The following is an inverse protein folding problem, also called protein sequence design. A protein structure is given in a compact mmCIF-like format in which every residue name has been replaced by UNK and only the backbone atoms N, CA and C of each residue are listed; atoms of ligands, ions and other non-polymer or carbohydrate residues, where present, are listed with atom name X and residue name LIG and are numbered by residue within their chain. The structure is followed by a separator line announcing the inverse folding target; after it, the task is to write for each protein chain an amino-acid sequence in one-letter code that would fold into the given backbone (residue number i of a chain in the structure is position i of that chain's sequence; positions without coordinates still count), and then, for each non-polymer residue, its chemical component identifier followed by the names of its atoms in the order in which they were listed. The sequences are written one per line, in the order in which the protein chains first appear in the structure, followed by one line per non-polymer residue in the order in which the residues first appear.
data_IF_210768381886
#
_entry.id   IF_210768381886
#
_cell.length_a   1.000
_cell.length_b   1.000
_cell.length_c   1.000
_cell.angle_alpha   90.00
_cell.angle_beta   90.00
_cell.angle_gamma   90.00
#
_symmetry.space_group_name_H-M   'P 1'
#
loop_
_entity.id
_entity.type
_entity.pdbx_description
1 polymer ?
#
# COMPACT_ATOMS: atom_id res chain seq x y z
N UNK A 1 80.58 -82.97 -34.46
CA UNK A 1 80.15 -82.18 -33.15
C UNK A 1 81.12 -80.87 -33.78
N UNK A 2 80.59 -79.84 -33.92
CA UNK A 2 79.29 -79.09 -33.99
C UNK A 2 78.40 -78.45 -34.86
N UNK A 3 76.92 -78.24 -34.85
CA UNK A 3 76.32 -77.67 -35.94
C UNK A 3 76.56 -76.02 -36.30
N UNK A 4 76.18 -75.81 -36.91
CA UNK A 4 76.05 -74.80 -37.83
C UNK A 4 74.92 -74.40 -37.37
N UNK A 5 74.36 -73.46 -36.73
CA UNK A 5 72.91 -72.50 -36.06
C UNK A 5 72.79 -71.65 -37.74
N UNK A 6 71.24 -72.04 -38.43
CA UNK A 6 71.39 -70.91 -39.42
C UNK A 6 70.42 -69.95 -39.22
N UNK A 7 71.23 -68.46 -39.47
CA UNK A 7 70.39 -67.90 -38.98
C UNK A 7 69.31 -67.25 -39.76
N UNK A 8 68.11 -67.00 -38.27
CA UNK A 8 66.88 -66.76 -39.20
C UNK A 8 66.92 -65.38 -39.35
N UNK A 9 66.77 -65.07 -40.67
CA UNK A 9 66.67 -63.35 -41.16
C UNK A 9 65.03 -63.01 -41.33
N UNK A 10 65.08 -62.38 -39.88
CA UNK A 10 63.89 -61.79 -39.92
C UNK A 10 63.36 -60.52 -41.10
N UNK A 11 62.50 -61.37 -41.93
CA UNK A 11 62.28 -60.55 -42.64
C UNK A 11 61.03 -59.31 -43.27
N UNK A 12 60.92 -57.88 -43.32
CA UNK A 12 60.16 -56.94 -43.42
C UNK A 12 59.06 -57.02 -42.15
N UNK A 13 59.22 -56.75 -40.84
CA UNK A 13 58.37 -56.52 -40.03
C UNK A 13 57.66 -55.40 -40.66
N UNK A 14 56.98 -55.29 -40.95
CA UNK A 14 55.45 -54.17 -41.07
C UNK A 14 55.13 -54.64 -40.06
N UNK A 15 54.46 -53.48 -39.70
CA UNK A 15 53.41 -52.77 -38.37
C UNK A 15 52.01 -53.36 -38.74
N UNK A 16 51.34 -53.88 -37.31
CA UNK A 16 50.33 -54.60 -37.37
C UNK A 16 49.29 -53.92 -36.73
N UNK A 17 48.68 -53.20 -37.45
CA UNK A 17 47.41 -52.28 -36.73
C UNK A 17 46.50 -52.92 -36.12
N UNK A 18 46.82 -53.30 -34.61
CA UNK A 18 46.16 -53.72 -33.71
C UNK A 18 44.90 -52.77 -33.44
N UNK A 19 44.07 -51.41 -34.21
CA UNK A 19 43.12 -51.04 -33.93
C UNK A 19 42.37 -51.40 -35.13
N UNK A 20 42.60 -51.89 -35.80
CA UNK A 20 41.81 -52.39 -37.63
C UNK A 20 41.97 -53.66 -37.50
N UNK A 21 42.74 -54.47 -36.64
CA UNK A 21 42.41 -55.93 -36.50
C UNK A 21 41.95 -56.33 -35.50
N UNK A 22 41.06 -55.47 -34.69
CA UNK A 22 40.25 -55.71 -33.13
C UNK A 22 41.04 -56.28 -31.89
N UNK A 23 42.51 -56.10 -32.14
CA UNK A 23 43.75 -56.92 -31.55
C UNK A 23 43.91 -55.95 -30.08
N UNK A 24 43.33 -54.57 -30.36
CA UNK A 24 42.95 -53.87 -28.98
C UNK A 24 42.17 -53.88 -27.96
N UNK A 25 42.81 -54.50 -26.73
CA UNK A 25 41.45 -54.22 -25.30
C UNK A 25 41.85 -53.10 -25.15
N UNK A 26 40.72 -52.06 -26.09
CA UNK A 26 41.05 -50.38 -25.15
C UNK A 26 39.55 -50.57 -24.82
N UNK A 27 39.43 -49.88 -23.53
CA UNK A 27 37.90 -49.65 -23.18
C UNK A 27 36.88 -48.52 -24.12
N UNK A 28 38.06 -47.41 -24.79
CA UNK A 28 37.75 -46.47 -25.65
C UNK A 28 38.42 -46.59 -27.01
N UNK A 29 38.99 -44.91 -27.21
CA UNK A 29 39.89 -45.12 -28.56
C UNK A 29 41.08 -46.03 -28.79
N UNK A 30 40.82 -46.98 -29.64
CA UNK A 30 42.33 -47.25 -29.96
C UNK A 30 43.62 -46.24 -30.71
N UNK A 31 44.81 -46.20 -30.66
CA UNK A 31 45.79 -45.01 -31.29
C UNK A 31 46.78 -46.15 -32.06
N UNK A 32 46.87 -46.69 -33.09
CA UNK A 32 48.04 -47.68 -33.83
C UNK A 32 49.12 -47.08 -33.83
N UNK A 33 50.59 -47.45 -33.51
CA UNK A 33 51.53 -46.73 -33.46
C UNK A 33 52.81 -47.49 -33.92
N UNK A 34 54.15 -47.48 -34.43
CA UNK A 34 54.79 -48.39 -35.17
C UNK A 34 55.35 -49.06 -34.18
N UNK A 35 55.08 -50.53 -34.01
CA UNK A 35 55.57 -51.34 -33.55
C UNK A 35 54.51 -51.75 -32.15
N UNK A 36 53.59 -51.13 -31.71
CA UNK A 36 52.33 -51.33 -31.02
C UNK A 36 51.50 -50.29 -30.92
N UNK A 37 50.13 -50.32 -30.14
CA UNK A 37 48.91 -49.94 -29.93
C UNK A 37 49.17 -48.37 -29.06
N UNK A 38 48.59 -47.10 -28.55
CA UNK A 38 48.10 -46.92 -27.54
C UNK A 38 46.71 -46.93 -27.22
N UNK A 39 45.91 -46.89 -25.81
CA UNK A 39 44.29 -46.11 -25.98
C UNK A 39 44.16 -44.77 -25.52
N UNK A 40 43.08 -44.45 -26.03
CA UNK A 40 42.95 -42.90 -25.65
C UNK A 40 41.52 -42.79 -25.05
N UNK A 41 41.27 -42.31 -24.13
CA UNK A 41 40.12 -41.63 -23.22
C UNK A 41 39.11 -40.58 -23.93
N UNK A 42 37.91 -41.05 -24.18
CA UNK A 42 36.73 -39.45 -24.13
C UNK A 42 37.17 -38.35 -23.70
N UNK A 43 36.89 -37.03 -23.80
CA UNK A 43 37.01 -36.36 -22.92
C UNK A 43 36.15 -36.66 -21.73
N UNK A 44 36.82 -36.12 -20.34
CA UNK A 44 35.87 -36.32 -18.97
C UNK A 44 36.01 -37.87 -18.51
N UNK A 45 37.01 -38.86 -18.95
CA UNK A 45 38.04 -39.81 -18.49
C UNK A 45 39.58 -39.97 -18.76
N UNK A 46 39.85 -40.48 -17.61
CA UNK A 46 41.67 -40.76 -17.38
C UNK A 46 41.75 -42.27 -18.01
N UNK A 47 43.04 -42.23 -18.67
CA UNK A 47 43.79 -43.70 -18.67
C UNK A 47 44.19 -44.44 -17.23
N UNK A 48 43.72 -45.62 -17.50
CA UNK A 48 44.15 -46.34 -16.07
C UNK A 48 45.43 -47.01 -16.34
N UNK A 49 46.30 -47.00 -14.97
CA UNK A 49 47.48 -47.55 -14.86
C UNK A 49 47.71 -48.92 -15.67
N UNK A 50 46.64 -49.63 -15.98
CA UNK A 50 46.86 -50.29 -16.75
C UNK A 50 46.80 -50.25 -19.02
N UNK A 51 46.81 -48.88 -18.92
CA UNK A 51 46.98 -48.52 -20.41
C UNK A 51 45.95 -48.82 -20.87
N UNK A 52 44.65 -49.46 -20.38
CA UNK A 52 43.85 -50.35 -21.68
C UNK A 52 42.50 -49.56 -20.68
N UNK A 53 42.19 -49.35 -19.87
CA UNK A 53 40.82 -48.79 -19.08
C UNK A 53 40.73 -47.52 -18.54
N UNK A 54 39.52 -46.96 -19.23
CA UNK A 54 39.18 -45.63 -19.01
C UNK A 54 38.50 -45.43 -17.66
N UNK A 55 38.38 -44.46 -16.69
CA UNK A 55 37.84 -43.97 -15.76
C UNK A 55 37.51 -42.78 -15.62
N UNK A 56 35.88 -42.32 -15.21
CA UNK A 56 35.75 -40.99 -15.43
C UNK A 56 36.32 -40.56 -14.51
N UNK A 57 36.81 -38.82 -15.16
CA UNK A 57 37.26 -38.31 -13.79
C UNK A 57 36.48 -38.05 -13.52
N UNK A 58 36.02 -38.18 -11.78
CA UNK A 58 34.92 -37.76 -10.74
C UNK A 58 35.51 -36.63 -10.39
N UNK A 59 34.89 -35.49 -11.19
CA UNK A 59 34.88 -34.04 -10.77
C UNK A 59 34.58 -34.48 -8.69
N UNK A 60 35.49 -34.73 -8.11
CA UNK A 60 35.41 -34.51 -6.51
C UNK A 60 34.40 -33.60 -6.35
N UNK A 61 33.36 -33.90 -5.86
CA UNK A 61 32.59 -32.91 -5.15
C UNK A 61 32.79 -32.77 -3.83
N UNK A 62 34.30 -32.26 -4.01
CA UNK A 62 35.33 -31.30 -2.92
C UNK A 62 34.15 -30.90 -1.61
N UNK A 63 33.43 -31.43 -0.84
CA UNK A 63 32.41 -30.98 0.30
C UNK A 63 32.91 -29.30 0.31
N UNK A 64 32.11 -28.27 -0.40
CA UNK A 64 32.02 -26.96 -0.16
C UNK A 64 31.98 -26.30 1.35
N UNK A 65 31.14 -27.16 1.68
CA UNK A 65 30.73 -26.28 3.57
C UNK A 65 32.32 -27.24 4.38
N UNK A 66 32.77 -28.10 4.25
CA UNK A 66 33.50 -28.70 5.53
C UNK A 66 34.63 -27.29 5.88
N UNK A 67 35.22 -26.29 4.80
CA UNK A 67 35.80 -25.37 5.54
C UNK A 67 34.87 -23.65 5.63
N UNK A 68 35.07 -23.24 6.62
CA UNK A 68 34.36 -22.36 7.51
C UNK A 68 32.88 -22.24 7.11
N UNK A 69 32.68 -23.47 7.17
CA UNK A 69 31.00 -23.87 6.43
C UNK A 69 30.57 -22.99 4.89
N UNK A 70 31.25 -22.87 4.33
CA UNK A 70 31.62 -22.80 2.74
C UNK A 70 31.72 -20.92 2.84
N UNK A 71 31.76 -20.67 3.78
CA UNK A 71 31.59 -18.34 4.39
C UNK A 71 30.36 -18.21 4.18
N UNK A 72 29.44 -19.21 4.38
CA UNK A 72 27.87 -19.11 4.40
C UNK A 72 27.85 -18.43 6.08
N UNK A 73 26.73 -17.52 6.38
CA UNK A 73 26.51 -16.98 7.54
C UNK A 73 25.28 -18.67 8.65
N UNK A 74 24.38 -18.75 7.80
CA UNK A 74 23.67 -19.16 8.86
C UNK A 74 24.31 -21.32 7.89
N UNK A 75 23.44 -21.46 6.99
CA UNK A 75 23.41 -22.86 6.52
C UNK A 75 24.57 -23.01 5.39
N UNK A 76 24.62 -24.27 4.72
CA UNK A 76 25.93 -24.54 3.55
C UNK A 76 25.20 -26.00 3.38
N UNK A 77 24.86 -25.99 1.86
CA UNK A 77 24.74 -27.44 1.15
C UNK A 77 25.99 -27.33 -0.37
N UNK A 78 26.26 -28.61 -0.11
CA UNK A 78 27.66 -28.91 -1.10
C UNK A 78 26.71 -28.82 -2.42
N UNK A 79 27.58 -27.87 -3.60
CA UNK A 79 26.89 -27.97 -4.73
C UNK A 79 27.71 -28.17 -6.08
N UNK A 80 28.00 -28.42 -7.18
CA UNK A 80 28.79 -28.34 -7.95
C UNK A 80 29.15 -27.11 -8.85
N UNK A 81 29.06 -26.14 -8.36
CA UNK A 81 29.39 -24.68 -8.63
C UNK A 81 29.40 -24.32 -7.30
N UNK A 82 30.05 -24.58 -5.78
CA UNK A 82 30.46 -24.05 -4.86
C UNK A 82 29.50 -24.39 -3.96
N UNK A 83 29.66 -23.43 -2.90
CA UNK A 83 28.67 -23.74 -1.66
C UNK A 83 27.74 -22.78 -1.49
N UNK A 84 26.25 -23.65 -1.48
CA UNK A 84 24.99 -23.14 -1.75
C UNK A 84 24.47 -22.44 -0.16
N UNK A 85 24.48 -21.33 -0.07
CA UNK A 85 24.15 -20.61 1.44
C UNK A 85 22.92 -20.77 1.29
N UNK A 86 21.96 -20.75 2.70
CA UNK A 86 20.59 -20.59 3.00
C UNK A 86 20.38 -19.72 4.58
N UNK A 87 19.47 -19.36 4.73
CA UNK A 87 19.14 -18.43 6.00
C UNK A 87 18.12 -19.40 6.96
N UNK A 88 18.34 -19.05 7.87
CA UNK A 88 16.85 -19.16 8.84
C UNK A 88 15.65 -18.56 8.67
N UNK A 89 15.08 -18.88 9.37
CA UNK A 89 13.37 -18.05 9.20
C UNK A 89 14.25 -16.58 10.01
N UNK A 90 13.08 -15.68 9.17
CA UNK A 90 13.24 -13.55 9.11
C UNK A 90 14.45 -13.34 8.35
N UNK A 91 15.24 -14.34 7.78
CA UNK A 91 16.44 -13.44 6.74
C UNK A 91 16.22 -14.05 5.93
N UNK A 92 16.88 -13.49 4.81
CA UNK A 92 17.48 -13.32 4.00
C UNK A 92 18.69 -13.37 3.37
N UNK A 93 19.24 -13.95 2.07
CA UNK A 93 20.72 -13.97 1.62
C UNK A 93 21.01 -12.30 1.05
N UNK A 94 22.33 -11.82 1.36
CA UNK A 94 22.61 -10.64 1.29
C UNK A 94 23.29 -10.87 -0.60
N UNK A 95 23.62 -9.32 -1.03
CA UNK A 95 24.22 -9.84 -2.77
C UNK A 95 25.65 -10.32 -2.72
N UNK A 96 25.68 -11.20 -2.22
CA UNK A 96 27.42 -11.83 -1.60
C UNK A 96 26.48 -13.39 -1.72
N UNK A 97 25.40 -13.36 -1.70
CA UNK A 97 25.04 -15.05 -1.68
C UNK A 97 25.30 -16.20 -0.57
N UNK A 98 25.77 -15.06 0.81
CA UNK A 98 26.74 -15.80 1.54
C UNK A 98 25.77 -15.40 3.15
N UNK A 99 26.17 -14.15 3.26
CA UNK A 99 25.92 -12.76 4.14
C UNK A 99 24.37 -13.03 4.51
N UNK A 100 23.64 -13.71 5.38
CA UNK A 100 21.66 -13.89 6.01
C UNK A 100 22.16 -12.27 6.55
N UNK A 101 20.91 -11.32 5.79
CA UNK A 101 20.59 -10.43 6.60
C UNK A 101 19.03 -10.31 7.60
N UNK A 102 18.45 -9.77 8.00
CA UNK A 102 17.64 -9.52 8.92
C UNK A 102 16.65 -9.34 7.67
N UNK A 103 15.56 -9.97 7.56
CA UNK A 103 14.29 -9.82 6.79
C UNK A 103 13.11 -8.59 7.25
N UNK A 104 13.43 -7.55 6.92
CA UNK A 104 12.70 -6.09 7.67
C UNK A 104 11.10 -6.43 7.12
N UNK A 105 10.47 -7.12 8.13
CA UNK A 105 8.60 -7.43 7.52
C UNK A 105 8.20 -6.22 7.70
N UNK A 106 8.33 -5.24 8.53
CA UNK A 106 7.80 -3.97 8.73
C UNK A 106 8.19 -3.30 7.66
N UNK A 107 9.13 -2.85 6.97
CA UNK A 107 9.31 -1.92 5.98
C UNK A 107 9.28 -2.55 4.87
N UNK A 108 8.99 -4.12 4.58
CA UNK A 108 8.62 -5.00 3.30
C UNK A 108 7.03 -4.74 3.21
N UNK A 109 6.50 -4.58 4.18
CA UNK A 109 5.07 -4.68 4.50
C UNK A 109 4.29 -6.21 4.32
N UNK A 110 5.15 -6.96 4.63
CA UNK A 110 5.02 -8.35 4.83
C UNK A 110 4.47 -8.11 6.63
N UNK A 111 4.42 -7.93 7.14
CA UNK A 111 4.18 -7.91 8.64
C UNK A 111 2.62 -7.63 8.73
N UNK A 112 1.77 -8.00 9.38
CA UNK A 112 0.50 -8.25 10.14
C UNK A 112 -0.26 -7.11 10.60
N UNK A 113 1.02 -6.17 11.28
CA UNK A 113 0.22 -5.01 12.29
C UNK A 113 -0.53 -4.32 12.11
N UNK A 114 -1.86 -3.72 12.37
CA UNK A 114 -2.92 -2.99 12.12
C UNK A 114 -2.56 -1.55 12.45
N UNK A 115 -1.30 -1.32 13.37
CA UNK A 115 -0.85 -0.20 13.99
C UNK A 115 0.66 0.17 14.28
N UNK A 116 1.02 -0.77 15.28
CA UNK A 116 2.53 -0.28 15.06
C UNK A 116 3.43 -1.49 15.02
N UNK A 117 4.42 -1.68 14.02
CA UNK A 117 5.33 -2.55 13.88
C UNK A 117 6.43 -2.26 14.46
N UNK A 118 7.09 -3.34 15.09
CA UNK A 118 8.97 -3.00 15.61
C UNK A 118 9.68 -4.57 15.00
N UNK A 119 10.21 -4.33 14.18
CA UNK A 119 11.32 -4.98 13.62
C UNK A 119 12.33 -5.47 14.66
N UNK A 120 12.95 -7.03 14.63
CA UNK A 120 14.12 -7.44 14.86
C UNK A 120 14.80 -7.98 14.64
N UNK A 121 16.06 -8.63 15.49
CA UNK A 121 16.77 -9.70 14.20
C UNK A 121 15.85 -11.44 14.29
N UNK A 122 15.26 -11.41 13.05
CA UNK A 122 14.70 -13.18 12.91
C UNK A 122 13.50 -12.99 12.93
N UNK A 123 12.65 -11.32 12.89
CA UNK A 123 10.92 -11.25 13.04
C UNK A 123 10.64 -10.01 13.59
N UNK A 124 9.58 -10.01 13.75
CA UNK A 124 8.75 -9.01 13.98
C UNK A 124 7.92 -8.78 15.45
N UNK A 125 7.40 -7.89 16.26
CA UNK A 125 6.20 -7.38 17.15
C UNK A 125 5.07 -6.34 16.96
N UNK A 126 4.19 -7.03 16.60
CA UNK A 126 2.79 -6.07 16.48
C UNK A 126 2.62 -5.55 17.95
N UNK A 127 2.31 -3.74 17.41
CA UNK A 127 2.38 -3.18 18.53
C UNK A 127 0.72 -2.22 18.30
N UNK A 128 0.09 -1.57 19.86
CA UNK A 128 -0.84 -0.66 19.32
C UNK A 128 -0.90 0.71 20.09
N UNK A 129 -1.79 1.56 19.86
CA UNK A 129 -1.94 3.03 20.69
C UNK A 129 -2.12 2.67 21.45
N UNK A 130 -1.88 4.07 22.13
CA UNK A 130 -2.69 4.28 23.99
C UNK A 130 -4.43 4.16 23.35
N UNK A 131 -4.88 3.50 24.06
CA UNK A 131 -6.35 3.20 24.50
C UNK A 131 -7.08 2.12 23.01
N UNK A 132 -5.48 1.38 23.14
CA UNK A 132 -6.21 0.04 22.07
C UNK A 132 -5.05 -1.50 22.91
N UNK A 133 -5.43 -2.22 22.77
CA UNK A 133 -4.96 -3.82 23.11
C UNK A 133 -4.85 -4.77 22.03
N UNK A 134 -3.56 -5.39 21.98
CA UNK A 134 -3.59 -6.62 21.09
C UNK A 134 -4.74 -7.48 20.71
N UNK A 135 -4.95 -7.52 19.89
CA UNK A 135 -5.92 -8.44 19.44
C UNK A 135 -5.61 -10.51 19.93
N UNK A 136 -6.40 -11.08 20.06
CA UNK A 136 -6.05 -11.94 20.00
C UNK A 136 -5.39 -12.90 19.41
N UNK A 137 -5.19 -12.38 17.78
CA UNK A 137 -4.89 -13.03 16.86
C UNK A 137 -3.19 -12.22 16.35
N UNK A 138 -2.56 -11.78 17.54
CA UNK A 138 -1.54 -10.81 17.30
C UNK A 138 -1.10 -9.75 16.23
N UNK A 139 -2.12 -9.72 15.82
CA UNK A 139 -1.83 -8.61 14.60
C UNK A 139 -2.85 -7.49 14.66
N UNK A 140 -4.49 -7.82 15.18
CA UNK A 140 -4.84 -6.65 15.43
C UNK A 140 -4.72 -5.72 15.82
N UNK A 141 -5.51 -4.76 16.43
CA UNK A 141 -5.63 -3.89 17.33
C UNK A 141 -7.06 -3.91 17.92
N UNK A 142 -7.42 -3.93 19.36
CA UNK A 142 -9.14 -4.09 19.74
C UNK A 142 -9.37 -2.86 20.75
N UNK A 143 -9.79 -2.17 20.55
CA UNK A 143 -10.33 -1.10 21.36
C UNK A 143 -10.41 -1.56 23.36
N UNK A 144 -9.84 -0.51 23.75
CA UNK A 144 -10.07 -0.77 25.13
C UNK A 144 -11.09 0.52 25.40
N UNK A 145 -12.17 -0.65 26.13
CA UNK A 145 -13.19 -0.01 26.67
C UNK A 145 -13.21 0.40 28.09
N UNK A 146 -12.50 1.69 28.35
CA UNK A 146 -12.33 2.33 29.58
C UNK A 146 -13.75 2.34 30.39
N UNK A 147 -14.42 2.56 30.34
CA UNK A 147 -15.53 2.92 31.03
C UNK A 147 -16.24 1.71 31.70
N UNK A 148 -15.41 0.64 30.87
CA UNK A 148 -15.39 -1.05 31.68
C UNK A 148 -14.81 -0.88 33.19
N UNK A 149 -13.79 -0.25 32.75
CA UNK A 149 -12.44 -0.20 33.98
C UNK A 149 -12.78 0.90 35.53
N UNK A 150 -12.75 0.74 36.43
CA UNK A 150 -13.38 1.34 38.17
C UNK A 150 -12.47 2.39 38.17
N UNK A 151 -11.39 2.85 37.71
CA UNK A 151 -10.03 3.42 37.57
C UNK A 151 -10.89 5.13 36.88
N UNK A 152 -11.83 4.63 35.73
CA UNK A 152 -12.53 6.02 35.29
C UNK A 152 -13.21 6.78 35.71
N UNK A 153 -13.19 7.93 36.27
CA UNK A 153 -13.77 9.05 37.29
C UNK A 153 -14.40 9.71 35.92
N UNK A 154 -15.74 9.76 35.61
CA UNK A 154 -16.84 10.32 34.66
C UNK A 154 -18.17 10.68 36.32
N UNK A 155 -18.29 11.93 36.22
CA UNK A 155 -19.47 12.20 37.66
C UNK A 155 -20.93 11.56 37.30
N UNK A 156 -20.87 11.62 36.22
CA UNK A 156 -22.29 10.71 35.03
C UNK A 156 -22.28 9.96 34.24
N UNK A 157 -22.08 9.98 33.30
CA UNK A 157 -22.26 9.17 31.69
C UNK A 157 -20.66 9.15 31.34
N UNK A 158 -20.19 7.61 31.61
CA UNK A 158 -19.06 7.51 30.42
C UNK A 158 -19.36 6.85 29.18
N UNK A 159 -18.85 7.34 28.09
CA UNK A 159 -19.15 7.01 26.78
C UNK A 159 -17.98 6.53 25.76
N UNK A 160 -17.86 5.16 25.78
CA UNK A 160 -16.80 4.50 25.17
C UNK A 160 -16.35 5.02 24.04
N UNK A 161 -15.75 5.41 23.30
CA UNK A 161 -15.11 6.05 21.83
C UNK A 161 -14.39 5.20 21.44
N UNK A 162 -13.88 5.76 20.03
CA UNK A 162 -12.21 4.04 19.81
C UNK A 162 -10.87 5.47 19.65
N UNK A 163 -10.53 4.25 20.61
CA UNK A 163 -8.92 4.74 21.17
C UNK A 163 -9.05 5.24 22.41
N UNK A 164 -10.35 5.84 23.06
CA UNK A 164 -10.64 6.57 24.41
C UNK A 164 -11.59 6.49 24.81
N UNK A 165 -12.19 7.48 25.57
CA UNK A 165 -13.31 7.69 26.16
C UNK A 165 -13.65 8.69 26.83
N UNK A 166 -14.86 9.79 26.34
CA UNK A 166 -15.63 10.58 26.80
C UNK A 166 -16.95 10.69 27.79
N UNK A 167 -16.72 12.15 28.98
CA UNK A 167 -17.39 11.69 29.72
C UNK A 167 -18.66 12.24 29.29
N UNK A 168 -20.13 12.22 29.46
CA UNK A 168 -21.26 13.08 29.60
C UNK A 168 -21.92 13.14 30.65
N UNK A 169 -22.69 14.07 30.45
CA UNK A 169 -23.84 14.65 31.15
C UNK A 169 -25.19 14.43 30.85
N UNK A 170 -25.92 13.99 32.04
CA UNK A 170 -27.82 13.62 32.00
C UNK A 170 -28.49 15.35 31.66
N UNK A 171 -29.41 15.52 31.03
CA UNK A 171 -30.04 16.84 31.29
C UNK A 171 -30.31 17.56 32.02
N UNK A 172 -30.28 18.86 32.17
CA UNK A 172 -30.05 19.62 33.17
C UNK A 172 -28.80 20.09 33.90
N UNK A 173 -27.81 19.28 33.26
CA UNK A 173 -25.87 19.54 33.26
C UNK A 173 -25.29 19.78 31.74
N UNK A 174 -24.01 20.40 32.59
CA UNK A 174 -23.11 20.99 31.41
C UNK A 174 -21.77 20.42 31.70
N UNK A 175 -21.34 20.01 30.68
CA UNK A 175 -19.64 19.01 31.00
C UNK A 175 -18.30 20.01 31.83
N UNK A 176 -17.93 20.05 32.95
CA UNK A 176 -17.11 20.83 33.34
C UNK A 176 -15.48 20.83 32.72
N UNK A 177 -14.63 21.90 32.76
CA UNK A 177 -13.71 22.53 32.05
C UNK A 177 -12.61 21.44 31.78
N UNK A 178 -12.74 20.26 33.16
CA UNK A 178 -11.88 19.18 33.42
C UNK A 178 -12.35 18.06 32.40
N UNK A 179 -14.14 18.07 31.93
CA UNK A 179 -14.00 17.15 30.59
C UNK A 179 -14.78 15.98 31.70
N UNK A 180 -14.97 16.07 32.92
CA UNK A 180 -15.47 15.05 33.68
C UNK A 180 -16.38 15.21 34.53
N UNK A 181 -16.60 16.37 35.19
CA UNK A 181 -17.12 16.98 36.24
C UNK A 181 -18.71 17.08 35.70
N UNK A 182 -19.78 17.08 36.17
CA UNK A 182 -20.90 17.63 35.60
C UNK A 182 -21.86 18.84 36.36
N UNK A 183 -21.80 19.80 36.34
CA UNK A 183 -22.37 21.20 36.43
C UNK A 183 -23.80 21.22 36.41
N UNK A 184 -24.38 21.22 36.98
CA UNK A 184 -25.84 21.59 37.44
C UNK A 184 -26.03 23.20 36.19
N UNK A 185 -27.24 23.06 35.86
CA UNK A 185 -27.75 24.36 34.77
C UNK A 185 -28.61 25.37 35.61
N UNK A 186 -28.53 24.65 37.00
CA UNK A 186 -29.61 25.23 38.03
C UNK A 186 -29.08 26.09 38.81
N UNK A 187 -27.76 26.09 39.11
CA UNK A 187 -26.79 26.63 40.08
C UNK A 187 -26.50 27.92 39.68
N UNK A 188 -26.63 28.04 38.03
CA UNK A 188 -26.05 29.42 37.66
C UNK A 188 -27.11 30.34 38.06
N UNK A 189 -28.76 30.36 38.20
CA UNK A 189 -29.47 31.19 38.72
C UNK A 189 -29.84 31.75 40.44
N UNK A 190 -28.31 31.74 41.21
CA UNK A 190 -28.19 32.33 41.94
C UNK A 190 -27.03 33.00 42.63
N UNK A 191 -26.25 33.91 41.61
CA UNK A 191 -25.70 35.03 41.67
C UNK A 191 -25.91 36.37 40.75
N UNK A 192 -27.77 36.46 40.18
CA UNK A 192 -28.37 36.90 39.10
C UNK A 192 -29.03 38.34 40.19
N UNK A 193 -28.76 38.66 41.54
CA UNK A 193 -30.08 39.26 42.98
C UNK A 193 -28.68 40.10 43.04
N UNK A 194 -28.53 41.16 41.97
CA UNK A 194 -27.77 42.25 42.15
C UNK A 194 -26.19 42.22 41.48
N UNK A 195 -26.41 42.62 40.14
CA UNK A 195 -25.53 43.72 39.34
C UNK A 195 -26.21 44.45 38.71
N UNK A 196 -26.82 45.52 38.58
CA UNK A 196 -27.40 46.48 37.00
C UNK A 196 -26.13 46.90 36.60
N UNK A 197 -25.99 46.15 36.17
CA UNK A 197 -24.75 46.31 34.76
C UNK A 197 -24.78 47.01 33.60
N UNK A 198 -25.19 48.00 33.43
CA UNK A 198 -25.20 48.87 31.99
C UNK A 198 -24.96 47.83 30.72
N UNK A 199 -26.21 47.80 30.22
CA UNK A 199 -26.27 47.50 28.78
C UNK A 199 -26.16 48.96 27.91
N UNK A 200 -24.46 48.84 27.56
CA UNK A 200 -23.97 49.26 26.27
C UNK A 200 -24.75 49.29 25.14
N UNK A 201 -25.67 49.84 24.50
CA UNK A 201 -26.03 49.64 23.45
C UNK A 201 -25.00 50.13 22.76
N UNK A 202 -24.72 49.24 21.89
CA UNK A 202 -23.96 49.21 20.33
C UNK A 202 -24.80 49.64 19.15
N UNK A 203 -24.99 51.39 18.59
CA UNK A 203 -25.14 51.37 17.36
C UNK A 203 -24.77 50.10 16.59
N UNK A 204 -25.34 49.23 15.93
CA UNK A 204 -25.12 48.69 14.29
C UNK A 204 -25.38 47.56 14.40
N UNK A 205 -26.15 46.63 15.17
CA UNK A 205 -26.79 45.80 14.48
C UNK A 205 -28.45 45.72 14.47
N UNK A 206 -28.17 45.78 13.24
CA UNK A 206 -29.58 45.53 11.98
C UNK A 206 -29.99 44.56 12.33
N UNK A 207 -30.90 44.13 13.65
CA UNK A 207 -31.57 42.66 13.02
C UNK A 207 -32.45 43.19 12.68
N UNK A 208 -32.75 43.00 11.46
CA UNK A 208 -33.44 42.85 10.60
C UNK A 208 -34.93 41.40 10.98
N UNK A 209 -35.70 41.80 11.53
CA UNK A 209 -36.85 40.57 11.48
C UNK A 209 -37.45 41.02 10.32
N UNK A 210 -36.91 39.61 9.68
CA UNK A 210 -37.42 38.93 8.30
C UNK A 210 -39.16 38.96 8.91
N UNK A 211 -39.92 39.92 7.97
CA UNK A 211 -41.37 40.16 7.98
C UNK A 211 -41.85 38.68 7.81
N UNK A 212 -42.42 37.98 8.41
CA UNK A 212 -43.67 37.11 8.06
C UNK A 212 -44.57 38.01 6.82
N UNK A 213 -45.18 37.22 6.17
CA UNK A 213 -45.97 36.06 6.79
C UNK A 213 -46.47 34.81 6.08
N UNK A 214 -46.16 34.04 6.49
CA UNK A 214 -46.87 32.57 6.01
C UNK A 214 -48.45 32.65 6.61
N UNK A 215 -49.50 32.73 5.83
CA UNK A 215 -50.39 32.78 6.53
C UNK A 215 -50.96 31.40 7.12
N UNK A 216 -51.26 31.48 8.51
CA UNK A 216 -52.70 30.26 8.58
C UNK A 216 -53.16 29.91 7.36
N UNK A 217 -53.75 28.23 7.39
CA UNK A 217 -54.38 27.59 7.01
C UNK A 217 -54.20 26.27 8.06
N UNK A 218 -54.27 26.18 9.16
CA UNK A 218 -55.51 24.56 9.65
C UNK A 218 -56.85 24.76 9.53
N UNK A 219 -57.68 23.80 9.21
CA UNK A 219 -57.58 22.52 9.07
C UNK A 219 -58.76 21.89 8.93
N UNK A 220 -59.04 20.80 7.89
CA UNK A 220 -60.19 19.91 8.01
C UNK A 220 -60.53 19.54 6.58
N UNK A 221 -60.45 17.58 7.01
CA UNK A 221 -61.59 16.25 6.53
C UNK A 221 -61.45 15.59 7.00
N UNK A 222 -61.53 15.26 8.28
CA UNK A 222 -62.84 14.59 8.55
C UNK A 222 -63.32 14.06 7.68
N UNK A 223 -63.20 12.71 7.23
CA UNK A 223 -64.07 11.55 6.80
C UNK A 223 -64.29 11.00 8.29
N UNK A 224 -65.42 10.92 8.57
CA UNK A 224 -66.17 10.00 9.25
C UNK A 224 -67.07 8.88 8.74
N UNK A 225 -66.99 8.04 9.04
CA UNK A 225 -67.65 6.88 8.72
C UNK A 225 -68.01 5.70 9.65
N UNK A 226 -69.16 5.31 10.54
CA UNK A 226 -69.38 4.58 11.78
C UNK A 226 -69.05 3.36 11.33
N UNK A 227 -68.51 2.46 12.25
CA UNK A 227 -69.11 1.25 13.04
C UNK A 227 -69.41 -0.25 11.89
N UNK A 228 -69.13 -1.52 12.01
CA UNK A 228 -68.78 -2.48 12.91
C UNK A 228 -67.85 -3.53 12.32
N UNK A 229 -67.38 -4.00 13.27
CA UNK A 229 -66.60 -5.71 13.40
C UNK A 229 -65.75 -6.17 12.07
N UNK A 230 -64.68 -6.20 13.29
CA UNK A 230 -63.89 -7.35 13.07
C UNK A 230 -62.70 -6.98 13.61
N UNK A 231 -62.39 -8.19 14.49
CA UNK A 231 -60.53 -8.20 15.03
C UNK A 231 -59.40 -8.63 14.21
N UNK A 232 -58.16 -8.30 15.09
CA UNK A 232 -56.99 -8.45 14.70
C UNK A 232 -56.21 -7.96 14.33
N UNK A 233 -54.90 -7.06 15.25
CA UNK A 233 -53.64 -7.15 14.30
C UNK A 233 -53.19 -5.40 13.36
N UNK A 234 -53.09 -4.64 14.03
CA UNK A 234 -52.68 -3.31 13.48
C UNK A 234 -51.13 -3.77 14.11
N UNK A 235 -49.97 -3.13 13.20
CA UNK A 235 -49.30 -1.89 12.44
C UNK A 235 -48.77 -1.98 11.92
N UNK A 236 -48.75 -1.73 10.61
CA UNK A 236 -48.78 -1.49 9.33
C UNK A 236 -46.72 -0.86 9.25
N UNK A 237 -46.63 -1.27 8.44
CA UNK A 237 -45.70 -0.53 6.96
C UNK A 237 -46.28 0.91 7.16
N UNK A 238 -44.79 1.99 7.03
CA UNK A 238 -44.96 2.66 6.37
C UNK A 238 -43.55 3.68 6.66
N UNK A 239 -42.58 4.45 5.98
CA UNK A 239 -41.62 5.54 6.04
C UNK A 239 -40.51 5.44 6.88
N UNK A 240 -39.68 4.79 6.25
CA UNK A 240 -38.33 4.98 6.36
C UNK A 240 -37.90 6.56 5.44
N UNK A 241 -38.07 7.52 5.84
CA UNK A 241 -37.75 8.90 5.78
C UNK A 241 -38.32 9.90 6.55
N UNK A 242 -36.63 9.89 7.38
CA UNK A 242 -36.44 10.61 8.47
C UNK A 242 -35.29 10.86 9.73
N UNK A 243 -34.00 11.21 8.94
CA UNK A 243 -32.97 11.66 9.81
C UNK A 243 -32.08 11.96 9.26
N UNK A 244 -32.31 12.73 8.29
CA UNK A 244 -31.54 13.88 7.71
C UNK A 244 -32.25 15.38 7.87
N UNK A 245 -32.17 15.72 9.23
CA UNK A 245 -32.34 16.69 8.94
C UNK A 245 -30.70 17.42 10.11
N UNK A 246 -30.16 18.17 9.41
CA UNK A 246 -28.94 18.26 9.02
C UNK A 246 -28.65 19.41 10.16
N UNK A 247 -28.15 19.46 11.30
CA UNK A 247 -27.66 19.91 11.82
C UNK A 247 -26.22 20.84 10.36
N UNK A 248 -27.33 21.94 9.72
CA UNK A 248 -25.67 22.13 8.78
C UNK A 248 -25.20 23.37 9.94
N UNK A 249 -24.00 22.95 9.93
CA UNK A 249 -23.27 24.17 10.33
C UNK A 249 -23.00 25.27 9.49
N UNK A 250 -23.89 26.50 9.65
CA UNK A 250 -23.67 27.38 8.89
C UNK A 250 -22.60 28.26 9.50
N UNK A 251 -21.21 28.36 9.30
CA UNK A 251 -19.97 29.19 8.97
C UNK A 251 -20.15 30.51 8.95
N UNK A 252 -19.74 31.56 10.35
CA UNK A 252 -19.90 32.82 10.06
C UNK A 252 -19.11 33.69 8.87
N UNK A 253 -19.02 34.72 8.74
CA UNK A 253 -18.36 35.71 7.45
C UNK A 253 -16.93 35.46 7.63
N UNK A 254 -16.02 34.83 6.77
CA UNK A 254 -14.57 34.64 6.87
C UNK A 254 -14.50 32.94 7.37
N UNK A 255 -15.25 32.11 8.00
CA UNK A 255 -14.96 30.96 8.14
C UNK A 255 -15.91 29.69 7.58
N UNK A 256 -15.16 28.23 7.29
CA UNK A 256 -15.27 27.03 6.73
C UNK A 256 -14.94 25.82 7.46
N UNK A 257 -15.54 25.05 6.49
CA UNK A 257 -14.93 23.68 7.25
C UNK A 257 -16.18 22.85 7.88
N UNK A 258 -16.29 21.91 8.27
CA UNK A 258 -16.83 20.66 8.95
C UNK A 258 -17.96 21.24 10.30
N UNK A 259 -17.23 21.83 10.81
CA UNK A 259 -17.14 22.77 12.55
C UNK A 259 -16.45 24.17 12.60
N UNK A 260 -16.77 24.79 10.62
CA UNK A 260 -16.09 26.20 10.96
C UNK A 260 -14.76 26.88 11.73
N UNK A 261 -13.81 25.75 12.11
CA UNK A 261 -12.45 25.83 12.70
C UNK A 261 -11.73 26.93 11.78
N UNK A 262 -11.98 26.98 10.29
CA UNK A 262 -10.44 27.47 9.30
C UNK A 262 -11.40 28.62 8.99
N UNK A 263 -10.64 29.87 8.99
CA UNK A 263 -10.80 30.99 8.01
C UNK A 263 -10.36 31.19 6.83
N UNK A 264 -11.54 32.01 5.80
CA UNK A 264 -10.72 32.47 4.60
C UNK A 264 -9.46 33.04 4.44
N UNK A 265 -9.03 33.43 5.55
CA UNK A 265 -8.09 34.66 5.92
C UNK A 265 -6.70 32.84 5.72
N UNK A 266 -6.52 32.08 6.05
CA UNK A 266 -6.43 30.33 5.70
C UNK A 266 -6.00 30.32 3.98
N UNK A 267 -6.42 30.83 3.47
CA UNK A 267 -6.30 29.97 2.05
C UNK A 267 -4.92 30.49 1.66
N UNK A 268 -4.34 29.93 1.49
CA UNK A 268 -2.45 29.96 1.13
C UNK A 268 -2.33 29.95 -0.59
N UNK A 269 -1.27 30.30 -0.80
CA UNK A 269 -0.78 30.03 -2.09
C UNK A 269 -1.62 30.81 -3.09
N UNK A 270 -2.27 31.90 -2.59
CA UNK A 270 -3.13 32.86 -3.76
C UNK A 270 -4.59 32.23 -3.74
N UNK A 271 -4.58 31.05 -2.91
CA UNK A 271 -6.30 30.45 -3.07
C UNK A 271 -7.43 31.79 -2.88
N UNK A 272 -8.81 31.61 -3.46
CA UNK A 272 -10.21 32.60 -2.69
C UNK A 272 -11.00 31.64 -2.25
N UNK A 273 -11.52 32.40 -1.20
CA UNK A 273 -12.49 31.74 -0.39
C UNK A 273 -13.94 31.35 -1.50
N UNK A 274 -14.64 30.06 -1.28
CA UNK A 274 -15.92 30.08 -2.10
C UNK A 274 -16.87 30.51 -1.75
N UNK A 275 -17.71 31.25 -2.69
CA UNK A 275 -19.14 31.75 -2.83
C UNK A 275 -19.91 30.12 -1.85
N UNK A 276 -20.28 30.18 -1.07
CA UNK A 276 -21.19 28.93 -0.34
C UNK A 276 -19.87 28.02 0.93
N UNK A 277 -18.95 27.92 1.48
CA UNK A 277 -18.26 28.28 2.71
C UNK A 277 -17.80 26.95 2.61
N UNK A 278 -17.43 25.82 1.58
CA UNK A 278 -16.78 24.68 1.62
C UNK A 278 -15.64 24.60 1.50
N UNK A 279 -14.75 25.64 1.29
CA UNK A 279 -13.54 25.93 1.17
C UNK A 279 -12.60 27.37 0.38
N UNK A 280 -11.33 26.81 0.05
CA UNK A 280 -10.55 27.88 -0.54
C UNK A 280 -10.85 27.01 -2.29
N UNK A 281 -10.81 28.01 -3.10
CA UNK A 281 -10.59 28.13 -4.73
C UNK A 281 -9.25 27.98 -5.64
N UNK A 282 -8.32 27.17 -5.44
CA UNK A 282 -6.93 26.85 -5.52
C UNK A 282 -6.74 27.29 -6.83
N UNK A 283 -5.82 28.24 -6.78
CA UNK A 283 -5.20 28.27 -8.50
C UNK A 283 -4.33 27.29 -8.82
N UNK A 284 -3.83 27.20 -9.94
CA UNK A 284 -3.27 26.02 -10.98
C UNK A 284 -2.24 25.20 -10.32
N UNK A 285 -1.45 24.09 -10.22
CA UNK A 285 -0.92 23.45 -9.11
C UNK A 285 -1.20 22.84 -7.64
N UNK A 286 -2.04 23.68 -6.97
CA UNK A 286 -2.62 23.53 -5.60
C UNK A 286 -3.95 23.33 -5.30
N UNK A 287 -3.95 22.28 -4.19
CA UNK A 287 -4.86 21.23 -4.30
C UNK A 287 -5.37 21.15 -2.85
N UNK A 288 -6.07 20.70 -1.80
CA UNK A 288 -6.97 21.13 -0.51
C UNK A 288 -7.98 21.69 0.05
N UNK A 289 -8.05 22.06 0.73
CA UNK A 289 -8.95 23.01 1.21
C UNK A 289 -8.40 23.85 1.53
N UNK A 290 -7.65 24.13 2.38
CA UNK A 290 -6.54 25.57 2.30
C UNK A 290 -5.54 25.88 1.14
N UNK A 291 -5.30 25.04 0.40
CA UNK A 291 -4.56 25.41 -1.54
C UNK A 291 -2.90 25.18 -0.63
N UNK A 292 -2.78 23.77 0.10
CA UNK A 292 -1.56 23.54 1.07
C UNK A 292 -0.64 22.40 0.14
N UNK A 293 -1.54 21.45 -0.79
CA UNK A 293 -1.03 20.39 -1.19
C UNK A 293 -0.97 20.88 -2.37
N UNK A 294 0.37 20.60 -2.76
CA UNK A 294 0.95 20.75 -4.59
C UNK A 294 0.63 19.31 -5.09
N UNK A 295 -0.03 19.38 -6.37
CA UNK A 295 0.22 18.13 -7.42
C UNK A 295 1.64 18.17 -7.99
N UNK A 296 2.38 17.98 -7.29
CA UNK A 296 3.89 17.53 -7.53
C UNK A 296 4.47 16.63 -7.51
N UNK A 297 4.70 15.73 -8.64
CA UNK A 297 5.80 14.05 -8.57
C UNK A 297 6.67 14.96 -8.04
N UNK A 298 7.27 13.75 -7.66
CA UNK A 298 9.67 14.42 -6.97
C UNK A 298 9.88 13.73 -8.52
N UNK A 299 10.30 14.07 -9.33
CA UNK A 299 11.25 14.02 -10.15
C UNK A 299 12.68 14.49 -9.65
N UNK A 300 13.59 14.06 -9.53
CA UNK A 300 14.66 14.01 -8.97
C UNK A 300 15.61 15.34 -9.63
N UNK A 301 14.97 16.28 -9.17
CA UNK A 301 16.22 17.68 -9.56
C UNK A 301 14.96 18.64 -8.84
N UNK A 302 15.25 19.35 -8.11
CA UNK A 302 15.06 20.50 -7.18
C UNK A 302 14.55 21.75 -7.99
N UNK A 303 13.30 21.78 -8.75
CA UNK A 303 12.82 22.73 -9.84
C UNK A 303 11.67 22.74 -9.64
N UNK A 304 10.79 23.60 -8.29
CA UNK A 304 9.12 23.48 -8.45
C UNK A 304 8.73 24.33 -9.88
N UNK A 305 7.90 23.59 -11.02
CA UNK A 305 7.21 24.18 -11.57
C UNK A 305 6.26 22.89 -12.04
N UNK A 306 4.74 23.71 -12.23
CA UNK A 306 3.79 22.60 -12.53
C UNK A 306 3.22 22.68 -13.81
N UNK A 307 3.49 21.32 -14.60
CA UNK A 307 2.73 21.11 -15.61
C UNK A 307 2.03 19.61 -15.37
N UNK A 308 0.37 19.70 -15.54
CA UNK A 308 0.28 18.43 -15.71
C UNK A 308 0.81 17.13 -16.27
N UNK A 309 -0.13 16.50 -16.91
CA UNK A 309 0.22 15.62 -18.05
C UNK A 309 1.25 15.82 -19.07
N UNK A 310 2.42 15.37 -19.48
CA UNK A 310 2.65 15.29 -21.37
C UNK A 310 2.03 15.32 -21.92
N UNK A 311 2.05 16.65 -22.83
CA UNK A 311 0.94 16.50 -23.71
C UNK A 311 0.85 14.63 -24.94
N UNK A 312 -0.37 14.12 -25.00
CA UNK A 312 -0.53 13.30 -25.15
C UNK A 312 -1.00 11.87 -24.26
N UNK A 313 -0.69 11.92 -22.68
CA UNK A 313 -0.85 11.57 -21.57
C UNK A 313 -1.66 12.06 -20.83
N UNK A 314 -2.57 11.12 -19.84
CA UNK A 314 -3.62 11.17 -19.03
C UNK A 314 -3.77 10.29 -17.63
N UNK A 315 -4.37 10.62 -16.96
CA UNK A 315 -4.44 9.95 -15.61
C UNK A 315 -3.64 9.57 -14.37
N UNK A 316 -3.38 8.93 -13.71
CA UNK A 316 -3.10 8.95 -12.72
C UNK A 316 -1.34 9.09 -12.82
N UNK A 317 -0.59 9.84 -12.33
CA UNK A 317 0.84 10.26 -12.93
C UNK A 317 1.20 9.80 -14.55
N UNK A 318 0.45 10.00 -14.80
CA UNK A 318 0.39 9.90 -16.02
C UNK A 318 0.51 9.08 -17.40
N UNK A 319 0.20 7.69 -16.67
CA UNK A 319 0.59 6.42 -17.08
C UNK A 319 -0.40 6.10 -18.26
N UNK A 320 -0.91 6.54 -18.63
CA UNK A 320 -2.36 6.39 -19.87
C UNK A 320 -2.32 7.37 -21.13
N UNK A 321 -2.05 6.73 -22.16
CA UNK A 321 -2.00 7.57 -23.62
C UNK A 321 -3.70 8.26 -23.95
N UNK A 322 -3.43 9.29 -24.44
CA UNK A 322 -4.04 10.06 -25.07
C UNK A 322 -4.55 9.01 -26.54
N UNK A 323 -5.88 8.66 -26.65
CA UNK A 323 -6.09 7.88 -28.16
C UNK A 323 -6.50 8.91 -29.42
N UNK A 324 -6.02 9.89 -29.00
CA UNK A 324 -6.71 10.95 -30.24
C UNK A 324 -5.88 11.16 -31.50
N UNK A 325 -6.67 11.95 -32.64
CA UNK A 325 -6.09 12.04 -33.69
C UNK A 325 -5.21 13.00 -33.23
N UNK A 326 -3.98 13.47 -33.52
CA UNK A 326 -3.23 14.19 -33.12
C UNK A 326 -3.18 15.39 -34.45
N UNK A 327 -3.40 15.57 -35.52
CA UNK A 327 -3.70 16.13 -36.25
C UNK A 327 -4.91 17.12 -36.21
N UNK A 328 -6.11 16.25 -35.85
CA UNK A 328 -7.27 16.65 -35.90
C UNK A 328 -7.70 17.11 -34.38
N UNK A 329 -6.72 17.09 -33.50
CA UNK A 329 -7.08 17.13 -31.78
C UNK A 329 -6.70 18.49 -31.45
N UNK A 330 -7.37 19.60 -30.64
CA UNK A 330 -6.87 20.74 -30.39
C UNK A 330 -6.21 20.28 -29.23
N UNK A 331 -6.83 19.54 -28.24
CA UNK A 331 -5.90 19.40 -26.59
C UNK A 331 -6.53 17.87 -26.22
N UNK A 332 -6.10 16.89 -25.61
CA UNK A 332 -6.66 16.03 -24.85
C UNK A 332 -6.44 16.34 -23.52
N UNK A 333 -7.57 16.17 -22.25
CA UNK A 333 -7.79 16.26 -21.45
C UNK A 333 -6.82 15.36 -20.78
N UNK A 334 -5.91 16.04 -19.83
CA UNK A 334 -4.96 15.48 -18.68
C UNK A 334 -5.50 14.95 -17.54
N UNK A 335 -6.81 14.76 -17.26
CA UNK A 335 -7.27 14.08 -16.01
C UNK A 335 -8.20 12.81 -16.68
N UNK A 336 -8.88 13.25 -17.76
CA UNK A 336 -9.47 11.97 -18.37
C UNK A 336 -9.34 10.95 -19.70
N UNK A 337 -8.37 11.97 -20.22
CA UNK A 337 -7.94 11.15 -21.74
C UNK A 337 -9.18 11.82 -22.84
N UNK A 338 -10.26 13.14 -22.45
CA UNK A 338 -11.00 13.41 -23.69
C UNK A 338 -10.56 14.06 -24.78
N UNK A 339 -10.96 14.29 -26.37
CA UNK A 339 -10.12 14.42 -26.71
C UNK A 339 -11.26 15.97 -27.11
N UNK A 340 -10.54 17.34 -27.57
CA UNK A 340 -10.98 18.54 -27.53
C UNK A 340 -10.43 18.62 -29.28
N UNK A 341 -11.65 18.56 -30.22
CA UNK A 341 -11.80 18.69 -31.71
C UNK A 341 -11.50 19.70 -32.48
N UNK A 342 -10.77 19.92 -33.14
CA UNK A 342 -10.10 21.07 -34.22
C UNK A 342 -11.76 21.54 -34.80
N UNK A 343 -12.08 22.73 -35.27
CA UNK A 343 -13.21 23.04 -36.27
C UNK A 343 -12.90 22.58 -37.32
N UNK A 344 -14.47 21.46 -37.98
CA UNK A 344 -14.60 21.15 -38.79
C UNK A 344 -14.18 19.36 -38.68
N UNK A 345 -13.77 19.17 -37.37
CA UNK A 345 -13.91 17.89 -36.80
C UNK A 345 -14.34 17.24 -36.08
N UNK A 346 -15.34 16.31 -35.59
CA UNK A 346 -16.20 15.75 -34.55
C UNK A 346 -15.89 14.31 -34.18
N UNK A 347 -16.36 13.35 -33.24
CA UNK A 347 -16.04 11.75 -32.46
C UNK A 347 -15.00 11.93 -31.18
N UNK A 348 -15.29 11.16 -30.65
CA UNK A 348 -14.38 11.06 -29.20
C UNK A 348 -13.27 10.86 -29.02
N UNK A 349 -12.32 10.86 -30.36
CA UNK A 349 -10.98 10.59 -30.75
C UNK A 349 -11.06 12.00 -32.10
N UNK A 350 -11.82 12.23 -32.20
CA UNK A 350 -11.48 13.75 -33.67
C UNK A 350 -11.43 12.78 -35.03
N UNK A 351 -12.08 11.54 -35.44
CA UNK A 351 -11.70 10.95 -36.34
C UNK A 351 -12.64 11.31 -37.63
N UNK A 352 -13.68 12.16 -37.30
CA UNK A 352 -14.78 12.41 -38.38
C UNK A 352 -14.80 14.00 -38.72
N UNK A 353 -14.56 14.28 -40.22
CA UNK A 353 -14.41 15.36 -40.46
C UNK A 353 -15.95 15.42 -40.56
N UNK A 354 -16.50 16.98 -40.55
CA UNK A 354 -17.81 17.49 -40.64
C UNK A 354 -18.04 18.44 -41.69
N UNK A 355 -18.40 17.87 -43.01
CA UNK A 355 -18.57 18.57 -44.45
C UNK A 355 -19.63 19.41 -44.03
N UNK A 356 -18.78 20.69 -44.53
CA UNK A 356 -19.78 21.77 -44.23
C UNK A 356 -19.28 22.36 -45.66
#
# INVERSE_FOLDING_TARGET
MLGAARGVRCQNITDIDECSEELAPCAHRCVNSEGSFTCACHPGFELGADGKHCYRIELEIVNSCEKNNGGCSHHCEPAIGGPRCSCNHGHRLDADEKTCIDFDECESGDACCAQLCINYSGGYECGCQEGFRISSDGCGCDDVDECLDVSVDCDQLCINSVGTYDCACEEGYRIGSDGRTCLSLDDEQLEEEEEVLDILRFPGLLVENSPWPFPYLAPSLAASYEDEDDEEDQEAEEEFQGLTALHRVVCLDGTFGLDCSLSCDNCLNGGKCQQGKSGCFCPEGWTGILCNESNTLTTSVNQSVPLGCPRGTYGTACSLECQCVEENTLECSAKNGSCTCKPGYQGNRCQEGTNQ
#
